data_IF_719273765684
#
_entry.id   IF_719273765684
#
_cell.length_a   1.000
_cell.length_b   1.000
_cell.length_c   1.000
_cell.angle_alpha   90.00
_cell.angle_beta   90.00
_cell.angle_gamma   90.00
#
_symmetry.space_group_name_H-M   'P 1'
#
loop_
_entity.id
_entity.type
_entity.pdbx_description
1 polymer ?
#
# COMPACT_ATOMS: atom_id res chain seq x y z
N UNK A 1 35.16 32.65 -20.83
CA UNK A 1 36.07 31.62 -20.37
C UNK A 1 36.05 30.57 -21.17
N UNK A 2 37.67 30.45 -21.74
CA UNK A 2 37.94 29.53 -23.06
C UNK A 2 38.09 27.87 -21.28
N UNK A 3 36.56 27.40 -21.41
CA UNK A 3 37.20 26.04 -20.95
C UNK A 3 37.60 25.39 -22.27
N UNK A 4 39.03 24.39 -21.52
CA UNK A 4 39.74 23.91 -22.10
C UNK A 4 39.01 22.77 -22.81
N UNK A 5 39.15 22.34 -24.01
CA UNK A 5 38.42 21.30 -24.82
C UNK A 5 38.59 20.53 -24.39
N UNK A 6 39.77 19.57 -23.41
CA UNK A 6 40.24 18.32 -22.59
C UNK A 6 39.26 18.43 -21.59
N UNK A 7 39.45 19.31 -20.76
CA UNK A 7 38.44 19.06 -19.47
C UNK A 7 37.20 18.97 -19.90
N UNK A 8 36.44 19.75 -21.09
CA UNK A 8 34.91 19.62 -21.47
C UNK A 8 35.24 18.31 -21.37
N UNK A 9 35.70 17.62 -22.02
CA UNK A 9 35.82 16.11 -22.86
C UNK A 9 35.72 15.06 -21.65
N UNK A 10 36.64 15.45 -20.78
CA UNK A 10 36.62 14.96 -19.78
C UNK A 10 35.77 14.74 -18.39
N UNK A 11 34.92 16.24 -18.34
CA UNK A 11 33.74 15.86 -17.64
C UNK A 11 32.76 15.83 -17.90
N UNK A 12 32.44 15.23 -19.93
CA UNK A 12 31.39 14.69 -20.20
C UNK A 12 31.60 13.26 -20.25
N UNK A 13 33.03 12.57 -19.85
CA UNK A 13 33.01 11.16 -20.00
C UNK A 13 33.36 10.94 -18.86
N UNK A 14 33.29 11.62 -17.12
CA UNK A 14 32.77 11.44 -16.17
C UNK A 14 31.00 11.18 -15.53
N UNK A 15 30.31 12.36 -16.53
CA UNK A 15 28.60 12.11 -16.63
C UNK A 15 27.91 10.99 -17.33
N UNK A 16 28.97 10.66 -18.57
CA UNK A 16 28.52 9.62 -19.21
C UNK A 16 28.44 8.46 -18.06
N UNK A 17 29.66 8.24 -17.98
CA UNK A 17 30.14 7.08 -16.54
C UNK A 17 29.25 7.25 -15.41
N UNK A 18 28.50 7.67 -15.32
CA UNK A 18 27.78 7.76 -13.57
C UNK A 18 26.42 8.02 -14.20
N UNK A 19 26.18 7.92 -15.74
CA UNK A 19 24.65 7.65 -16.41
C UNK A 19 24.07 6.63 -16.34
N UNK A 20 26.00 5.85 -17.62
CA UNK A 20 25.46 4.39 -17.44
C UNK A 20 25.69 3.46 -16.10
N UNK A 21 26.31 4.03 -15.31
CA UNK A 21 25.85 3.01 -14.02
C UNK A 21 23.93 2.93 -13.01
N UNK A 22 23.97 4.75 -13.40
CA UNK A 22 22.78 4.50 -12.78
C UNK A 22 21.36 3.98 -14.01
N UNK A 23 21.93 3.79 -14.79
CA UNK A 23 20.66 2.67 -16.26
C UNK A 23 21.43 1.55 -16.27
N UNK A 24 22.23 0.99 -15.71
CA UNK A 24 22.63 -0.64 -15.57
C UNK A 24 21.47 -1.32 -14.45
N UNK A 25 20.28 -0.74 -14.41
CA UNK A 25 19.20 -1.40 -14.01
C UNK A 25 18.26 -1.29 -14.30
N UNK A 26 18.25 -0.06 -15.16
CA UNK A 26 17.00 -0.02 -15.83
C UNK A 26 17.22 -0.50 -17.56
N UNK A 27 16.61 -1.42 -18.16
CA UNK A 27 16.25 -2.11 -19.02
C UNK A 27 15.04 -1.51 -19.60
N UNK A 28 15.09 -1.00 -21.25
CA UNK A 28 14.31 -0.60 -22.04
C UNK A 28 14.44 -1.66 -23.24
N UNK A 29 13.46 -2.98 -23.03
CA UNK A 29 13.49 -3.31 -24.07
C UNK A 29 12.70 -3.08 -25.68
N UNK A 30 13.11 -3.97 -26.44
CA UNK A 30 12.58 -4.01 -28.11
C UNK A 30 11.02 -3.69 -27.80
N UNK A 31 10.26 -4.29 -26.75
CA UNK A 31 8.83 -4.19 -26.75
C UNK A 31 8.61 -3.02 -25.78
N UNK A 32 9.75 -2.00 -25.46
CA UNK A 32 9.08 -1.09 -24.67
C UNK A 32 8.69 -1.48 -23.20
N UNK A 33 8.91 -2.36 -22.84
CA UNK A 33 8.98 -2.40 -21.19
C UNK A 33 9.92 -1.95 -20.22
N UNK A 34 9.17 -1.28 -19.12
CA UNK A 34 10.66 -0.50 -18.76
C UNK A 34 10.62 -1.20 -17.22
N UNK A 35 11.83 -2.38 -17.53
CA UNK A 35 12.25 -3.19 -16.28
C UNK A 35 13.16 -2.87 -15.03
N UNK A 36 12.67 -2.39 -13.90
CA UNK A 36 13.40 -2.02 -12.59
C UNK A 36 13.43 -3.26 -12.16
N UNK A 37 14.41 -3.70 -12.08
CA UNK A 37 15.64 -4.82 -10.76
C UNK A 37 15.73 -4.48 -10.17
N UNK A 38 15.75 -5.04 -9.01
CA UNK A 38 16.63 -4.66 -7.11
C UNK A 38 16.61 -3.19 -7.38
N UNK A 39 15.45 -2.48 -7.11
CA UNK A 39 15.15 -0.90 -6.48
C UNK A 39 13.81 -0.87 -6.34
N UNK A 40 13.81 0.34 -4.95
CA UNK A 40 12.58 0.64 -4.47
C UNK A 40 11.85 1.61 -5.20
N UNK A 41 10.74 1.49 -5.22
CA UNK A 41 9.70 2.23 -6.38
C UNK A 41 9.09 2.94 -5.03
N UNK A 42 9.19 4.59 -4.89
CA UNK A 42 8.63 5.78 -4.39
C UNK A 42 7.24 5.60 -4.41
N UNK A 43 7.23 6.72 -5.68
CA UNK A 43 5.84 7.26 -5.95
C UNK A 43 5.50 6.59 -7.20
N UNK A 44 4.80 5.77 -7.85
CA UNK A 44 3.95 5.64 -9.12
C UNK A 44 3.15 6.65 -9.63
N UNK A 45 2.99 7.36 -10.91
CA UNK A 45 1.64 8.36 -11.30
C UNK A 45 1.45 7.49 -12.42
N UNK A 46 0.43 6.98 -12.74
CA UNK A 46 -0.29 6.16 -13.62
C UNK A 46 -1.05 7.50 -14.32
N UNK A 47 -1.36 7.27 -15.84
CA UNK A 47 -2.50 8.25 -16.29
C UNK A 47 -3.59 7.03 -16.32
N UNK A 48 -4.77 7.87 -17.32
CA UNK A 48 -5.88 7.16 -16.86
C UNK A 48 -5.67 5.48 -18.36
N UNK A 49 -6.78 4.88 -17.50
CA UNK A 49 -6.59 3.02 -18.22
C UNK A 49 -5.51 2.03 -17.83
N UNK A 50 -4.58 2.81 -17.36
CA UNK A 50 -3.47 2.11 -16.60
C UNK A 50 -3.91 0.87 -15.98
N UNK A 51 -2.90 -0.08 -15.69
CA UNK A 51 -2.99 -0.95 -14.94
C UNK A 51 -1.84 -1.57 -14.23
N UNK A 52 -1.30 -1.72 -12.97
CA UNK A 52 -0.11 -2.19 -11.97
C UNK A 52 -0.72 -3.96 -11.82
N UNK A 53 0.13 -4.61 -12.33
CA UNK A 53 0.21 -5.99 -11.58
C UNK A 53 1.11 -6.73 -10.76
N UNK A 54 1.56 -6.94 -9.88
CA UNK A 54 2.32 -7.26 -8.99
C UNK A 54 2.25 -8.67 -8.60
N UNK A 55 3.17 -9.20 -9.29
CA UNK A 55 3.51 -10.85 -8.73
C UNK A 55 4.68 -11.24 -8.56
N UNK A 56 4.33 -11.94 -7.29
CA UNK A 56 5.39 -12.58 -6.15
C UNK A 56 6.64 -11.47 -5.79
N UNK A 57 5.72 -10.42 -5.13
CA UNK A 57 6.17 -9.41 -4.33
C UNK A 57 6.16 -9.61 -3.23
N UNK A 58 7.25 -9.67 -2.27
CA UNK A 58 6.81 -9.59 -0.71
C UNK A 58 6.25 -8.87 0.16
N UNK A 59 5.27 -8.51 0.55
CA UNK A 59 3.98 -7.83 0.14
C UNK A 59 4.40 -6.86 1.62
N UNK A 60 5.35 -6.72 2.54
CA UNK A 60 5.29 -6.68 3.54
C UNK A 60 5.20 -5.49 4.15
N UNK A 61 4.78 -4.86 3.72
CA UNK A 61 3.72 -3.21 4.41
C UNK A 61 2.27 -3.45 4.13
N UNK A 62 1.73 -3.91 3.50
CA UNK A 62 0.17 -4.23 3.22
C UNK A 62 -0.35 -5.19 4.20
N UNK A 63 0.73 -6.74 4.29
CA UNK A 63 0.25 -6.94 5.71
C UNK A 63 0.54 -6.48 6.66
N UNK A 64 1.29 -5.59 7.44
CA UNK A 64 0.44 -4.91 8.67
C UNK A 64 -0.34 -4.30 8.77
N UNK A 65 -1.20 -3.58 7.87
CA UNK A 65 -2.20 -3.04 7.49
C UNK A 65 -3.63 -3.79 7.64
N UNK A 66 -3.07 -4.74 6.92
CA UNK A 66 -4.33 -6.49 7.11
C UNK A 66 -4.41 -6.89 8.36
N UNK A 67 -2.70 -6.52 9.35
CA UNK A 67 -2.95 -7.60 10.81
C UNK A 67 -3.93 -6.27 11.56
N UNK A 68 -4.01 -5.32 11.41
CA UNK A 68 -4.32 -3.93 12.23
C UNK A 68 -5.85 -4.18 11.80
N UNK A 69 -6.21 -4.17 10.64
CA UNK A 69 -7.32 -4.18 10.18
C UNK A 69 -8.29 -5.47 10.97
N UNK A 70 -7.73 -7.09 10.75
CA UNK A 70 -8.15 -8.19 11.32
C UNK A 70 -8.33 -7.90 12.82
N UNK A 71 -7.17 -7.68 13.51
CA UNK A 71 -7.14 -6.78 14.97
C UNK A 71 -8.58 -6.07 15.22
N UNK A 72 -8.61 -5.60 14.49
CA UNK A 72 -9.84 -4.56 14.74
C UNK A 72 -11.52 -4.79 14.63
N UNK A 73 -11.64 -5.97 13.24
CA UNK A 73 -12.48 -6.79 12.74
C UNK A 73 -13.16 -7.70 14.34
N UNK A 74 -12.32 -7.93 14.78
CA UNK A 74 -12.30 -9.09 16.42
C UNK A 74 -13.22 -8.67 16.96
N UNK A 75 -12.25 -6.98 17.55
CA UNK A 75 -13.35 -6.35 18.61
C UNK A 75 -14.46 -5.57 18.00
N UNK A 76 -14.66 -5.39 17.07
CA UNK A 76 -15.84 -5.10 16.56
C UNK A 76 -17.01 -6.28 16.46
N UNK A 77 -16.88 -7.94 16.17
CA UNK A 77 -17.61 -8.68 16.68
C UNK A 77 -17.73 -8.94 17.54
N UNK A 78 -16.61 -8.67 18.79
CA UNK A 78 -17.05 -8.99 20.37
C UNK A 78 -17.53 -7.50 20.71
N UNK A 79 -17.87 -6.39 20.61
CA UNK A 79 -18.64 -5.21 20.90
C UNK A 79 -20.01 -5.60 20.03
N UNK A 80 -20.29 -6.29 19.19
CA UNK A 80 -21.95 -6.67 18.55
C UNK A 80 -22.65 -7.96 19.40
N UNK A 81 -21.81 -8.44 19.91
CA UNK A 81 -21.99 -10.02 20.88
C UNK A 81 -22.44 -9.08 22.23
N UNK A 82 -22.06 -8.23 22.94
CA UNK A 82 -21.98 -7.40 23.74
C UNK A 82 -23.49 -6.42 23.69
N UNK A 83 -23.65 -5.58 22.41
CA UNK A 83 -24.51 -5.56 22.62
C UNK A 83 -25.86 -6.19 21.83
N UNK A 84 -26.00 -7.36 21.40
CA UNK A 84 -26.59 -8.35 20.96
C UNK A 84 -27.51 -8.83 22.63
N UNK A 85 -26.37 -8.93 23.65
CA UNK A 85 -27.08 -9.39 24.86
C UNK A 85 -27.92 -8.63 26.08
N UNK A 86 -26.94 -7.12 25.52
CA UNK A 86 -27.90 -5.89 26.49
C UNK A 86 -29.33 -5.73 25.34
N UNK A 87 -29.36 -5.87 24.31
CA UNK A 87 -30.93 -5.92 23.86
C UNK A 87 -31.56 -7.12 24.07
N UNK A 88 -31.57 -8.24 24.28
CA UNK A 88 -31.97 -9.63 24.71
C UNK A 88 -32.67 -9.45 25.85
N UNK A 89 -31.82 -8.79 26.38
CA UNK A 89 -31.87 -8.73 28.60
C UNK A 89 -32.90 -7.48 28.26
N UNK A 90 -32.82 -6.31 27.93
CA UNK A 90 -33.65 -5.21 27.57
C UNK A 90 -35.19 -5.51 26.77
N UNK A 91 -35.05 -6.54 25.90
CA UNK A 91 -36.66 -7.14 25.75
C UNK A 91 -36.91 -7.96 26.85
N UNK A 92 -36.43 -8.72 27.52
CA UNK A 92 -36.93 -9.41 28.95
C UNK A 92 -37.89 -8.46 30.05
N UNK A 93 -36.68 -7.53 30.50
CA UNK A 93 -37.30 -6.58 31.31
C UNK A 93 -38.52 -6.00 30.72
N UNK A 94 -38.58 -5.32 29.49
CA UNK A 94 -40.06 -4.78 28.77
C UNK A 94 -40.98 -5.60 28.82
N UNK A 95 -41.04 -7.07 28.49
CA UNK A 95 -41.93 -7.94 28.48
C UNK A 95 -42.53 -8.13 30.10
N UNK A 96 -41.51 -8.50 31.00
CA UNK A 96 -41.69 -8.06 32.16
C UNK A 96 -43.07 -7.10 32.84
N UNK A 97 -42.53 -5.72 32.61
CA UNK A 97 -43.08 -4.55 33.14
C UNK A 97 -44.20 -4.27 32.27
N UNK A 98 -44.47 -5.23 31.01
CA UNK A 98 -45.78 -4.66 30.33
C UNK A 98 -46.41 -5.66 30.73
N UNK A 99 -45.85 -6.67 31.38
CA UNK A 99 -47.33 -8.01 32.20
C UNK A 99 -47.64 -7.76 33.34
N UNK A 100 -46.95 -6.90 33.90
CA UNK A 100 -46.98 -6.08 35.61
C UNK A 100 -47.78 -5.11 35.26
N UNK A 101 -48.03 -4.21 34.48
CA UNK A 101 -48.66 -3.15 34.24
C UNK A 101 -50.69 -3.75 33.72
N UNK A 102 -50.30 -5.27 33.09
CA UNK A 102 -51.64 -5.64 32.91
C UNK A 102 -52.80 -6.51 34.33
N UNK A 103 -51.96 -6.51 35.45
CA UNK A 103 -52.62 -7.13 36.54
C UNK A 103 -53.10 -5.68 37.06
#
# INVERSE_FOLDING_TARGET
>A
MNIDREEYIKSLEERIEKLEKLFEHLCIDQCKEIALTKCSLGDIKLGDNCNITLKNCPVGGVISDIEDAESRVDDLENRIEDILNDIDEAGIRLDTLKNDSKC
#
